data_IF_945875361825
#
_entry.id   IF_945875361825
#
_cell.length_a   1.000
_cell.length_b   1.000
_cell.length_c   1.000
_cell.angle_alpha   90.00
_cell.angle_beta   90.00
_cell.angle_gamma   90.00
#
_symmetry.space_group_name_H-M   'P 1'
#
loop_
_entity.id
_entity.type
_entity.pdbx_description
1 polymer ?
#
# COMPACT_ATOMS: atom_id res chain seq x y z
N UNK A 1 -5.36 7.37 -21.19
CA UNK A 1 -4.37 7.19 -20.18
C UNK A 1 -2.96 6.05 -20.75
N UNK A 2 -2.20 6.37 -20.82
CA UNK A 2 -1.08 5.21 -21.26
C UNK A 2 0.23 4.56 -20.34
N UNK A 3 0.22 3.76 -20.45
CA UNK A 3 1.81 2.74 -19.31
C UNK A 3 2.84 2.29 -20.55
N UNK A 4 3.62 3.03 -20.96
CA UNK A 4 4.97 2.89 -21.59
C UNK A 4 4.35 3.10 -23.00
N UNK A 5 3.80 4.00 -23.35
CA UNK A 5 2.78 5.01 -24.62
C UNK A 5 1.95 4.11 -24.97
N UNK A 6 1.37 2.40 -24.69
CA UNK A 6 0.64 1.81 -24.56
C UNK A 6 -0.91 2.49 -24.23
N UNK A 7 -1.82 2.63 -24.75
CA UNK A 7 -3.31 2.59 -24.42
C UNK A 7 -3.67 1.75 -23.32
N UNK A 8 -4.24 1.84 -22.09
CA UNK A 8 -4.25 1.09 -21.15
C UNK A 8 -4.90 0.17 -21.36
N UNK A 9 -6.24 -0.06 -22.07
CA UNK A 9 -6.94 -0.74 -23.12
C UNK A 9 -6.78 -1.79 -23.81
N UNK A 10 -5.35 -2.03 -23.71
CA UNK A 10 -4.68 -2.97 -24.34
C UNK A 10 -4.29 -3.73 -23.99
N UNK A 11 -4.27 -3.59 -22.46
CA UNK A 11 -3.06 -4.48 -21.60
C UNK A 11 -4.65 -5.95 -21.15
N UNK A 12 -3.88 -6.50 -20.75
CA UNK A 12 -4.70 -7.47 -20.26
C UNK A 12 -4.57 -7.10 -18.70
N UNK A 13 -5.90 -7.25 -18.11
CA UNK A 13 -6.43 -6.44 -16.63
C UNK A 13 -5.84 -7.28 -15.61
N UNK A 14 -6.14 -8.61 -16.11
CA UNK A 14 -4.79 -9.57 -15.00
C UNK A 14 -3.48 -9.42 -14.94
N UNK A 15 -2.91 -9.44 -16.15
CA UNK A 15 -1.41 -9.05 -15.87
C UNK A 15 -0.97 -7.49 -15.40
N UNK A 16 -1.79 -6.70 -15.54
CA UNK A 16 -1.79 -4.90 -14.77
C UNK A 16 -2.14 -5.44 -13.30
N UNK A 17 -3.01 -5.85 -12.62
CA UNK A 17 -2.83 -6.13 -11.32
C UNK A 17 -1.68 -7.44 -10.81
N UNK A 18 -0.87 -7.97 -11.32
CA UNK A 18 0.33 -8.43 -10.90
C UNK A 18 1.20 -6.90 -10.64
N UNK A 19 1.63 -6.04 -11.61
CA UNK A 19 2.66 -5.17 -11.62
C UNK A 19 2.20 -4.24 -11.01
N UNK A 20 0.89 -3.40 -10.52
CA UNK A 20 0.22 -2.44 -10.24
C UNK A 20 -0.36 -2.37 -8.88
N UNK A 21 0.50 -1.96 -6.87
CA UNK A 21 -0.07 -1.74 -6.14
C UNK A 21 -1.24 -0.70 -5.97
N UNK A 22 -2.43 -1.20 -5.95
CA UNK A 22 -3.38 0.16 -6.23
C UNK A 22 -3.62 0.10 -4.66
N UNK A 23 -4.13 1.33 -4.05
CA UNK A 23 -4.45 1.86 -2.84
C UNK A 23 -5.22 3.21 -3.10
N UNK A 24 -5.64 3.63 -4.22
CA UNK A 24 -6.75 4.92 -4.68
C UNK A 24 -7.87 4.49 -4.11
N UNK A 25 -8.82 3.03 -3.79
CA UNK A 25 -9.93 3.58 -3.11
C UNK A 25 -9.77 3.31 -1.53
N UNK A 26 -10.85 4.40 -1.37
CA UNK A 26 -11.15 4.18 0.02
C UNK A 26 -11.90 2.66 0.82
N UNK A 27 -10.64 1.65 0.16
CA UNK A 27 -10.49 -0.07 0.66
C UNK A 27 -10.71 -0.46 1.94
N UNK A 28 -11.98 -0.41 2.10
CA UNK A 28 -12.01 -1.32 3.64
C UNK A 28 -11.52 -2.60 3.40
N UNK A 29 -10.85 -2.89 4.77
CA UNK A 29 -10.59 -4.62 4.95
C UNK A 29 -11.79 -4.90 5.13
N UNK A 30 -11.46 -5.90 4.34
CA UNK A 30 -12.94 -7.08 4.48
C UNK A 30 -12.67 -8.25 5.62
N UNK A 31 -13.99 -8.64 5.98
CA UNK A 31 -14.13 -10.24 6.75
C UNK A 31 -13.34 -11.41 5.47
N UNK A 32 -12.00 -11.78 6.34
CA UNK A 32 -11.73 -12.69 6.57
C UNK A 32 -10.00 -12.83 7.33
N UNK A 33 -9.26 -13.37 6.67
CA UNK A 33 -7.99 -13.65 7.55
C UNK A 33 -6.66 -12.24 7.31
N UNK A 34 -6.06 -12.55 8.09
CA UNK A 34 -5.03 -10.98 7.94
C UNK A 34 -3.65 -11.64 6.60
N UNK A 35 -3.71 -12.54 6.31
CA UNK A 35 -3.23 -12.92 5.00
C UNK A 35 -3.96 -12.55 3.97
N UNK A 36 -5.26 -12.85 3.84
CA UNK A 36 -6.51 -12.92 3.07
C UNK A 36 -6.27 -11.34 2.43
N UNK A 37 -6.14 -10.42 4.02
CA UNK A 37 -6.53 -9.16 3.34
C UNK A 37 -5.24 -8.38 2.72
N UNK A 38 -3.94 -9.34 2.80
CA UNK A 38 -2.56 -8.52 2.42
C UNK A 38 -2.61 -9.07 1.00
N UNK A 39 -3.14 -10.50 0.85
CA UNK A 39 -2.69 -10.90 -0.59
C UNK A 39 -4.22 -10.73 -1.55
N UNK A 40 -5.12 -10.49 -1.05
CA UNK A 40 -6.61 -10.56 -1.65
C UNK A 40 -6.25 -11.92 -2.44
N UNK A 41 -6.19 -13.11 -1.99
CA UNK A 41 -6.68 -14.25 -2.16
C UNK A 41 -5.46 -14.56 -3.39
N UNK A 42 -4.43 -13.78 -3.92
CA UNK A 42 -3.28 -14.45 -4.61
C UNK A 42 -2.64 -15.82 -4.69
N UNK A 43 -2.79 -16.51 -4.98
CA UNK A 43 -2.23 -17.72 -4.88
C UNK A 43 -0.68 -18.09 -5.33
N UNK A 44 -0.49 -16.92 -6.18
CA UNK A 44 1.13 -16.71 -6.39
C UNK A 44 2.05 -15.94 -5.51
N UNK A 45 1.52 -15.42 -4.62
CA UNK A 45 2.31 -14.60 -3.58
C UNK A 45 2.89 -15.80 -2.52
N UNK A 46 3.86 -15.44 -1.79
CA UNK A 46 4.24 -16.45 -1.44
C UNK A 46 4.41 -15.90 0.01
N UNK A 47 4.64 -16.85 1.21
CA UNK A 47 4.75 -16.55 2.69
C UNK A 47 5.67 -15.34 3.00
N UNK A 48 6.93 -15.71 2.29
CA UNK A 48 7.79 -14.86 2.38
C UNK A 48 7.64 -13.44 1.84
N UNK A 49 7.06 -12.58 0.67
CA UNK A 49 6.73 -11.80 0.36
C UNK A 49 5.44 -11.16 1.32
N UNK A 50 4.65 -12.14 2.21
CA UNK A 50 3.97 -11.59 2.73
C UNK A 50 4.63 -11.17 4.38
N UNK A 51 5.69 -11.69 4.78
CA UNK A 51 6.80 -11.54 6.01
C UNK A 51 7.40 -10.31 5.37
N UNK A 52 8.03 -10.21 4.18
CA UNK A 52 8.39 -8.88 4.01
C UNK A 52 8.01 -7.94 3.75
N UNK A 53 6.45 -7.90 3.34
CA UNK A 53 6.00 -6.61 3.35
C UNK A 53 4.93 -6.38 4.78
N UNK A 54 4.93 -7.07 6.02
CA UNK A 54 4.51 -6.54 7.02
C UNK A 54 5.47 -6.34 7.74
N UNK A 55 6.97 -6.79 7.63
CA UNK A 55 8.02 -6.02 8.49
C UNK A 55 8.26 -4.86 7.67
N UNK A 56 8.16 -4.33 6.45
CA UNK A 56 8.26 -3.00 5.73
C UNK A 56 7.56 -2.17 6.26
N UNK A 57 5.96 -2.44 6.64
CA UNK A 57 5.14 -1.67 7.27
C UNK A 57 4.92 -1.50 8.96
N UNK A 58 5.90 -2.30 9.48
CA UNK A 58 5.80 -1.90 10.90
C UNK A 58 4.82 -2.80 11.66
N UNK A 59 4.35 -3.79 10.83
CA UNK A 59 3.13 -5.00 11.63
C UNK A 59 3.66 -6.30 11.59
N UNK A 60 4.71 -6.48 12.34
CA UNK A 60 5.12 -7.69 12.41
C UNK A 60 5.17 -7.77 13.82
N UNK A 61 4.96 -7.09 15.05
CA UNK A 61 4.80 -7.10 16.44
C UNK A 61 3.34 -7.02 16.26
N UNK A 62 2.61 -6.11 15.68
CA UNK A 62 0.82 -6.60 15.68
C UNK A 62 0.66 -8.19 15.44
N UNK A 63 1.17 -9.05 14.40
CA UNK A 63 0.87 -10.20 13.55
C UNK A 63 0.80 -11.02 15.01
N UNK A 64 2.06 -10.93 15.59
CA UNK A 64 3.30 -11.89 17.04
C UNK A 64 1.79 -11.74 18.56
N UNK A 65 1.48 -10.52 18.15
CA UNK A 65 0.37 -10.84 19.24
C UNK A 65 -1.18 -11.19 18.94
N UNK A 66 -1.17 -11.66 17.57
CA UNK A 66 -2.52 -12.04 17.51
C UNK A 66 -2.68 -14.14 17.31
N UNK A 67 -4.03 -13.86 18.20
CA UNK A 67 -3.89 -15.58 18.81
C UNK A 67 -3.68 -16.63 17.58
N UNK A 68 -3.78 -16.52 16.05
CA UNK A 68 -3.33 -17.27 15.26
C UNK A 68 -2.27 -16.59 14.23
N UNK A 69 -1.57 -15.21 14.40
CA UNK A 69 -0.63 -14.99 13.51
C UNK A 69 -1.42 -14.42 12.14
N UNK A 70 -1.23 -14.94 10.99
CA UNK A 70 -1.58 -14.26 10.01
C UNK A 70 -3.07 -14.84 9.68
N UNK A 71 -3.32 -15.86 10.18
CA UNK A 71 -4.48 -16.55 10.19
C UNK A 71 -5.49 -16.26 10.92
N UNK A 72 -5.11 -15.60 11.43
CA UNK A 72 -6.37 -14.31 12.73
C UNK A 72 -7.37 -13.68 11.98
N UNK A 73 -8.72 -14.02 11.89
CA UNK A 73 -9.36 -13.50 11.29
C UNK A 73 -10.02 -11.94 11.41
N UNK A 74 -9.92 -11.30 10.74
CA UNK A 74 -10.18 -9.82 10.74
C UNK A 74 -11.71 -9.59 10.70
N UNK A 75 -12.58 -9.77 11.83
CA UNK A 75 -13.95 -9.37 12.37
C UNK A 75 -14.04 -7.68 12.04
N UNK A 76 -14.44 -6.82 10.98
CA UNK A 76 -15.34 -6.17 11.07
C UNK A 76 -16.19 -5.51 11.98
N UNK A 77 -17.21 -6.19 12.18
CA UNK A 77 -18.27 -6.37 12.85
C UNK A 77 -18.60 -5.60 14.60
N UNK A 78 -16.95 -6.37 15.09
CA UNK A 78 -16.58 -6.25 16.36
C UNK A 78 -15.98 -5.94 17.03
N UNK A 79 -14.69 -5.58 16.08
CA UNK A 79 -13.44 -4.71 16.79
C UNK A 79 -12.93 -3.91 15.35
N UNK A 80 -13.59 -2.09 15.73
CA UNK A 80 -12.99 -1.30 14.82
C UNK A 80 -11.62 -1.26 15.06
N UNK A 81 -10.75 -1.77 13.68
CA UNK A 81 -9.16 -1.72 13.67
C UNK A 81 -8.78 -0.22 13.64
N UNK A 82 -7.93 0.33 14.39
CA UNK A 82 -7.21 1.40 14.68
C UNK A 82 -6.92 1.68 12.81
N UNK A 83 -7.55 3.27 12.57
CA UNK A 83 -6.84 3.85 10.88
C UNK A 83 -5.49 3.58 10.53
N UNK A 84 -4.76 3.96 11.69
CA UNK A 84 -3.20 3.37 11.42
C UNK A 84 -3.01 1.81 10.90
N UNK A 85 -3.61 1.09 11.59
CA UNK A 85 -3.40 -0.70 11.47
C UNK A 85 -4.22 -0.88 9.91
N UNK A 86 -5.43 -0.19 9.55
CA UNK A 86 -5.64 -0.15 8.06
C UNK A 86 -5.08 0.38 7.10
N UNK A 87 -4.13 1.29 7.31
CA UNK A 87 -3.85 1.98 6.44
C UNK A 87 -2.31 1.35 6.49
N UNK A 88 -1.58 0.51 7.23
CA UNK A 88 -0.57 -0.58 7.03
C UNK A 88 -0.58 -1.77 6.75
N UNK A 89 -1.84 -2.37 6.23
CA UNK A 89 -2.29 -3.03 5.78
C UNK A 89 -2.53 -3.27 4.33
N UNK A 90 -2.93 -2.16 3.40
CA UNK A 90 -3.42 -1.34 2.68
C UNK A 90 -2.13 -1.55 2.07
N UNK A 91 -1.26 -0.46 2.95
CA UNK A 91 0.12 -0.74 1.83
C UNK A 91 1.16 -1.95 1.71
N UNK A 92 0.45 -2.76 2.92
CA UNK A 92 1.55 -3.97 2.51
C UNK A 92 0.82 -4.96 1.61
N UNK A 93 -0.66 -4.86 1.51
CA UNK A 93 -0.92 -5.08 0.11
C UNK A 93 -0.63 -4.57 -1.21
N UNK A 94 -0.57 -3.39 -1.29
CA UNK A 94 0.07 -2.79 -2.40
C UNK A 94 1.53 -3.21 -2.80
N UNK A 95 2.70 -3.51 -1.85
CA UNK A 95 3.91 -3.60 -1.74
C UNK A 95 4.29 -5.19 -2.05
N UNK A 96 3.41 -6.26 -1.38
CA UNK A 96 3.57 -7.72 -1.50
C UNK A 96 3.97 -8.59 -2.16
N UNK A 97 3.20 -7.87 -3.68
CA UNK A 97 4.22 -8.38 -5.00
C UNK A 97 4.64 -7.75 -5.81
N UNK A 98 5.52 -6.95 -4.99
CA UNK A 98 6.98 -5.98 -5.47
C UNK A 98 6.24 -5.57 -7.14
N UNK A 99 5.53 -4.82 -7.02
CA UNK A 99 5.08 -3.86 -8.33
C UNK A 99 5.66 -3.30 -8.76
N UNK A 100 5.45 -2.98 -9.72
CA UNK A 100 6.72 -2.01 -10.89
C UNK A 100 5.38 -0.52 -10.67
N UNK A 101 4.60 -0.54 -10.56
CA UNK A 101 3.91 1.39 -10.13
C UNK A 101 2.67 0.87 -8.91
N UNK A 102 3.32 1.80 -7.77
CA UNK A 102 2.33 1.95 -6.53
C UNK A 102 1.34 3.68 -7.25
N UNK A 103 0.21 3.17 -6.56
CA UNK A 103 -0.93 4.30 -6.52
C UNK A 103 -1.22 4.20 -5.47
N UNK A 104 -0.93 5.46 -4.31
CA UNK A 104 -1.23 5.54 -2.99
C UNK A 104 -2.15 7.19 -2.88
N UNK A 105 -3.27 6.90 -2.15
CA UNK A 105 -4.34 8.21 -1.54
C UNK A 105 -4.36 8.21 0.09
N UNK A 106 -3.55 9.09 0.36
CA UNK A 106 -3.71 9.42 2.04
C UNK A 106 -3.73 8.06 3.15
N UNK A 107 -2.60 7.11 2.54
CA UNK A 107 -3.12 6.19 3.55
C UNK A 107 -1.45 5.82 4.49
N UNK A 108 -1.17 7.53 5.11
CA UNK A 108 0.22 7.16 5.98
C UNK A 108 -0.71 8.58 6.81
N UNK A 109 -1.29 9.01 7.05
CA UNK A 109 -2.05 10.29 7.99
C UNK A 109 -2.24 9.41 9.25
N UNK A 110 -3.08 8.45 9.52
CA UNK A 110 -2.85 8.15 11.12
C UNK A 110 -1.96 7.11 11.32
N UNK A 111 -0.35 7.26 10.45
CA UNK A 111 0.48 6.31 11.46
C UNK A 111 1.30 7.44 11.86
N UNK A 112 1.90 7.24 13.12
CA UNK A 112 2.49 7.76 13.88
C UNK A 112 3.76 8.44 13.09
N UNK A 113 4.55 9.09 13.59
CA UNK A 113 5.64 9.77 13.07
C UNK A 113 6.88 9.11 12.68
N UNK A 114 7.48 8.55 13.87
CA UNK A 114 8.31 8.00 13.50
C UNK A 114 8.11 6.83 12.62
N UNK A 115 7.32 6.16 12.77
CA UNK A 115 7.27 4.73 11.53
C UNK A 115 6.70 4.76 10.44
N UNK A 116 5.78 5.98 10.25
CA UNK A 116 5.44 6.80 8.86
C UNK A 116 6.62 7.02 8.07
N UNK A 117 7.62 8.19 9.11
CA UNK A 117 9.05 8.56 7.70
C UNK A 117 9.63 7.30 7.51
N UNK A 118 9.97 6.06 8.51
CA UNK A 118 10.50 4.77 7.90
C UNK A 118 9.85 4.46 6.67
N UNK A 119 8.76 4.14 6.84
CA UNK A 119 7.85 3.71 5.38
C UNK A 119 8.04 4.76 4.81
N UNK A 120 7.86 5.88 4.43
CA UNK A 120 7.75 6.68 3.31
C UNK A 120 9.17 6.49 2.91
N UNK A 121 10.86 6.60 3.89
CA UNK A 121 11.89 6.25 3.70
C UNK A 121 12.12 4.99 2.53
N UNK A 122 11.45 3.59 2.80
CA UNK A 122 11.43 2.47 1.99
C UNK A 122 10.32 2.72 0.98
N UNK A 123 9.18 3.35 0.74
CA UNK A 123 8.57 3.14 -0.60
C UNK A 123 9.45 4.72 -1.53
N UNK A 124 10.01 5.31 -1.14
CA UNK A 124 10.97 6.40 -1.64
C UNK A 124 12.07 5.84 -2.11
N UNK A 125 12.92 4.86 -1.96
CA UNK A 125 13.58 4.55 -1.99
C UNK A 125 13.96 3.51 -3.21
N UNK A 126 15.25 4.46 -4.05
CA UNK A 126 15.77 4.19 -5.32
C UNK A 126 15.99 2.82 -5.64
N UNK A 127 16.09 2.12 -4.73
CA UNK A 127 16.68 0.74 -4.55
C UNK A 127 15.55 -0.34 -5.48
N UNK A 128 14.27 0.27 -4.73
CA UNK A 128 12.99 -0.32 -5.57
C UNK A 128 13.14 0.26 -6.79
N UNK A 129 12.48 -0.99 -7.15
CA UNK A 129 12.47 -0.74 -8.75
C UNK A 129 10.84 -0.50 -9.19
N UNK A 130 9.94 0.40 -8.49
CA UNK A 130 8.97 1.22 -8.42
C UNK A 130 8.83 2.56 -9.18
N UNK A 131 7.83 2.66 -9.37
CA UNK A 131 7.36 4.26 -9.37
C UNK A 131 6.21 3.89 -8.48
N UNK A 132 6.23 5.17 -7.34
CA UNK A 132 5.49 5.49 -6.63
C UNK A 132 4.73 6.85 -7.43
N UNK A 133 3.30 6.60 -7.05
CA UNK A 133 2.49 7.95 -7.00
C UNK A 133 1.71 7.75 -6.31
N UNK A 134 1.57 9.24 -5.15
CA UNK A 134 0.79 9.26 -4.05
C UNK A 134 0.19 10.74 -4.09
N UNK A 135 -0.91 10.56 -3.72
CA UNK A 135 -2.21 12.08 -3.04
C UNK A 135 -1.66 12.20 -1.60
N UNK A 136 -0.87 12.99 -1.17
CA UNK A 136 -0.48 13.44 0.24
C UNK A 136 -0.39 15.11 0.41
N UNK A 137 -0.61 15.47 1.98
CA UNK A 137 -0.74 16.62 2.41
C UNK A 137 1.30 16.14 3.52
N UNK A 138 1.73 14.92 3.35
CA UNK A 138 2.73 15.19 4.01
C UNK A 138 3.90 15.28 3.73
N UNK A 139 4.58 16.39 4.71
CA UNK A 139 5.64 17.15 3.92
C UNK A 139 6.80 16.21 3.97
N UNK A 140 7.23 15.27 4.65
CA UNK A 140 8.20 14.40 4.49
C UNK A 140 8.32 13.77 3.26
N UNK A 141 7.36 13.46 3.05
CA UNK A 141 6.68 12.55 1.70
C UNK A 141 6.85 13.58 0.40
N UNK A 142 6.61 15.14 0.40
CA UNK A 142 7.19 15.71 -0.70
C UNK A 142 8.28 15.89 -0.76
N UNK A 143 9.20 16.47 0.41
CA UNK A 143 10.92 16.22 0.38
C UNK A 143 11.48 15.12 -0.35
N UNK A 144 11.08 13.96 0.05
CA UNK A 144 11.88 12.36 -0.31
C UNK A 144 11.26 12.50 -2.00
N UNK A 145 10.11 13.27 -2.40
CA UNK A 145 9.43 13.13 -4.09
C UNK A 145 10.92 13.47 -4.89
N UNK A 146 10.87 12.69 -5.67
CA UNK A 146 11.73 13.47 -7.34
C UNK A 146 10.55 14.27 -7.93
N UNK A 147 9.79 14.35 -7.91
CA UNK A 147 8.72 15.63 -8.37
C UNK A 147 7.43 15.70 -7.19
N UNK A 148 7.21 17.07 -7.24
CA UNK A 148 5.56 17.17 -6.42
C UNK A 148 4.72 18.20 -7.55
N UNK A 149 3.50 17.56 -7.60
CA UNK A 149 2.91 18.83 -8.01
C UNK A 149 1.56 19.00 -7.34
N UNK A 150 1.33 20.28 -7.55
CA UNK A 150 0.36 21.21 -6.49
C UNK A 150 -0.83 21.17 -7.66
N UNK A 151 -2.55 20.68 -7.31
CA UNK A 151 -3.29 20.77 -7.48
C UNK A 151 -4.17 21.68 -6.67
N UNK A 152 -5.01 22.48 -7.60
CA UNK A 152 -6.22 23.38 -6.70
C UNK A 152 -7.17 23.71 -8.23
N UNK A 153 -8.11 23.45 -7.68
CA UNK A 153 -9.73 23.53 -8.37
C UNK A 153 -9.43 22.45 -9.83
N UNK A 154 -9.37 20.91 -9.43
CA UNK A 154 -8.74 20.62 -10.76
C UNK A 154 -7.78 20.99 -11.72
N UNK A 155 -7.19 21.83 -11.49
CA UNK A 155 -5.87 22.54 -12.33
C UNK A 155 -4.46 22.20 -11.36
N UNK A 156 -3.78 21.89 -12.21
CA UNK A 156 -1.77 22.10 -12.00
C UNK A 156 -1.77 23.67 -11.74
N UNK A 157 -1.25 23.74 -10.52
CA UNK A 157 -0.72 25.27 -10.19
C UNK A 157 0.71 24.96 -9.81
N UNK A 158 1.57 25.72 -10.05
CA UNK A 158 3.11 25.79 -9.88
C UNK A 158 3.24 26.99 -9.05
#
# INVERSE_FOLDING_TARGET
VSINNFPIGNYNISELYKVIGNGLVEESIFEGTLIENITLGRDFIKIEDVQWAIDKVYLSDYVKELPLGLDTNIDISGKKLSKSLVQRIIIARCIVNKPKLILLENHLDFIEEIERNKIIDFLTDKSNNWTLITISNDHYLQQKSDTVITMKDGKIVN
#
